data_IF_332773655396
#
_entry.id   IF_332773655396
#
_cell.length_a   1.000
_cell.length_b   1.000
_cell.length_c   1.000
_cell.angle_alpha   90.00
_cell.angle_beta   90.00
_cell.angle_gamma   90.00
#
_symmetry.space_group_name_H-M   'P 1'
#
loop_
_entity.id
_entity.type
_entity.pdbx_description
1 polymer ?
#
# COMPACT_ATOMS: atom_id res chain seq x y z
N UNK A 1 2.24 2.28 -12.43
CA UNK A 1 2.74 3.57 -13.19
C UNK A 1 1.82 4.31 -14.15
N UNK A 2 1.88 4.76 -14.29
CA UNK A 2 1.12 5.87 -15.59
C UNK A 2 2.12 5.78 -16.43
N UNK A 3 2.24 5.77 -17.72
CA UNK A 3 3.36 5.57 -18.54
C UNK A 3 3.54 7.11 -18.65
N UNK A 4 3.00 7.88 -19.33
CA UNK A 4 2.61 9.24 -19.21
C UNK A 4 3.44 9.91 -18.19
N UNK A 5 3.30 9.29 -17.69
CA UNK A 5 3.86 10.48 -15.58
C UNK A 5 5.36 10.40 -15.84
N UNK A 6 5.55 8.78 -16.15
CA UNK A 6 7.34 8.74 -16.35
C UNK A 6 7.46 9.65 -17.68
N UNK A 7 6.89 9.58 -18.98
CA UNK A 7 7.17 10.57 -19.80
C UNK A 7 7.55 11.78 -19.86
N UNK A 8 6.04 12.21 -18.92
CA UNK A 8 6.61 13.45 -18.85
C UNK A 8 8.51 13.93 -17.37
N UNK A 9 8.71 13.09 -16.22
CA UNK A 9 9.23 13.18 -16.00
C UNK A 9 10.69 13.03 -16.48
N UNK A 10 10.46 12.26 -17.33
CA UNK A 10 12.24 12.12 -18.27
C UNK A 10 12.39 13.24 -19.22
N UNK A 11 11.15 13.79 -19.45
CA UNK A 11 11.29 15.63 -20.48
C UNK A 11 11.35 16.64 -18.90
N UNK A 12 11.21 16.50 -17.75
CA UNK A 12 11.67 17.67 -17.03
C UNK A 12 13.00 17.37 -16.88
N UNK A 13 13.56 16.10 -16.49
CA UNK A 13 15.52 15.77 -16.70
C UNK A 13 15.96 15.92 -17.83
N UNK A 14 15.22 16.21 -18.86
CA UNK A 14 16.17 17.02 -19.99
C UNK A 14 16.51 15.38 -20.96
N UNK A 15 15.92 14.46 -20.25
CA UNK A 15 16.06 12.85 -20.96
C UNK A 15 15.46 13.18 -21.91
N UNK A 16 16.59 12.08 -23.38
CA UNK A 16 15.82 12.19 -24.45
C UNK A 16 14.88 10.68 -24.59
N UNK A 17 14.14 10.30 -24.95
CA UNK A 17 13.38 8.96 -25.08
C UNK A 17 12.80 8.91 -26.81
N UNK A 18 13.15 8.03 -27.16
CA UNK A 18 13.19 7.44 -28.52
C UNK A 18 12.34 6.38 -28.84
N UNK A 19 11.43 6.04 -29.38
CA UNK A 19 10.28 5.13 -29.86
C UNK A 19 11.28 4.14 -31.30
N UNK A 20 11.46 3.32 -31.12
CA UNK A 20 12.08 2.42 -32.41
C UNK A 20 10.58 2.30 -33.31
N UNK A 21 9.72 1.70 -33.09
CA UNK A 21 7.97 1.19 -33.42
C UNK A 21 7.69 2.81 -34.21
N UNK A 22 7.56 3.52 -33.43
CA UNK A 22 6.50 4.80 -33.60
C UNK A 22 7.51 6.15 -34.17
N UNK A 23 8.61 5.65 -34.57
CA UNK A 23 9.71 6.48 -34.81
C UNK A 23 9.74 8.20 -34.42
N UNK A 24 9.38 8.14 -33.28
CA UNK A 24 9.32 9.63 -32.00
C UNK A 24 10.00 9.85 -31.40
N UNK A 25 11.11 11.17 -31.10
CA UNK A 25 11.54 11.67 -30.49
C UNK A 25 11.02 12.31 -29.62
N UNK A 26 11.54 12.31 -27.88
CA UNK A 26 11.06 13.56 -26.74
C UNK A 26 12.15 13.85 -26.55
N UNK A 27 12.37 14.77 -27.22
CA UNK A 27 14.14 15.57 -26.24
C UNK A 27 13.46 17.12 -26.26
N UNK A 28 14.60 18.22 -27.07
CA UNK A 28 14.44 19.93 -26.89
C UNK A 28 13.81 20.54 -27.47
N UNK A 29 13.15 19.42 -28.36
CA UNK A 29 12.08 20.27 -29.91
C UNK A 29 11.03 20.61 -28.98
N UNK A 30 10.63 22.64 -29.65
CA UNK A 30 9.37 22.58 -29.28
C UNK A 30 8.02 21.20 -29.75
N UNK A 31 8.45 20.66 -30.45
CA UNK A 31 7.26 19.77 -30.31
C UNK A 31 6.75 18.27 -29.27
N UNK A 32 8.69 18.09 -28.71
CA UNK A 32 8.34 17.95 -27.37
C UNK A 32 7.73 18.13 -26.02
N UNK A 33 8.20 19.52 -26.24
CA UNK A 33 7.73 20.78 -24.89
C UNK A 33 5.99 20.71 -25.51
N UNK A 34 5.43 20.56 -26.41
CA UNK A 34 3.82 20.43 -25.92
C UNK A 34 3.48 18.97 -25.76
N UNK A 35 4.28 18.44 -26.15
CA UNK A 35 4.03 16.62 -26.07
C UNK A 35 3.98 16.48 -24.66
N UNK A 36 4.63 16.80 -23.94
CA UNK A 36 4.90 16.64 -22.18
C UNK A 36 3.85 17.09 -21.75
N UNK A 37 3.37 18.30 -22.21
CA UNK A 37 2.18 18.89 -21.36
C UNK A 37 1.06 18.24 -21.44
N UNK A 38 0.79 17.96 -22.76
CA UNK A 38 -0.16 17.55 -23.10
C UNK A 38 -0.13 16.03 -22.11
N UNK A 39 0.55 15.02 -22.38
CA UNK A 39 1.02 13.86 -21.84
C UNK A 39 1.12 14.26 -19.95
N UNK A 40 1.06 15.39 -19.48
CA UNK A 40 1.28 15.47 -18.20
C UNK A 40 -0.57 16.17 -17.83
N UNK A 41 -0.89 16.42 -18.91
CA UNK A 41 -2.62 17.13 -18.50
C UNK A 41 -3.19 15.82 -18.60
N UNK A 42 -3.18 14.78 -19.83
CA UNK A 42 -3.71 13.57 -19.82
C UNK A 42 -3.62 12.37 -18.63
N UNK A 43 -2.19 12.55 -17.68
CA UNK A 43 -2.28 11.79 -17.09
C UNK A 43 -2.70 12.52 -15.68
N UNK A 44 -3.05 13.46 -15.20
CA UNK A 44 -3.70 13.63 -14.35
C UNK A 44 -5.53 13.74 -14.10
N UNK A 45 -6.07 13.72 -15.90
CA UNK A 45 -7.08 13.51 -16.17
C UNK A 45 -7.97 12.02 -15.95
N UNK A 46 -6.68 11.27 -16.56
CA UNK A 46 -6.83 10.07 -16.46
C UNK A 46 -6.91 9.05 -14.54
N UNK A 47 -5.80 9.86 -13.59
CA UNK A 47 -6.18 9.31 -12.41
C UNK A 47 -7.35 9.66 -11.79
N UNK A 48 -7.89 11.34 -12.17
CA UNK A 48 -9.20 11.89 -11.82
C UNK A 48 -10.29 11.01 -12.01
N UNK A 49 -9.91 10.27 -13.08
CA UNK A 49 -11.40 9.44 -13.88
C UNK A 49 -11.35 8.36 -13.31
N UNK A 50 -10.13 7.98 -13.09
CA UNK A 50 -10.05 6.01 -12.45
C UNK A 50 -10.30 6.40 -10.80
N UNK A 51 -10.59 7.56 -10.51
CA UNK A 51 -10.14 8.00 -9.14
C UNK A 51 -12.17 7.91 -9.18
N UNK A 52 -12.74 9.00 -10.06
CA UNK A 52 -14.15 9.07 -10.05
C UNK A 52 -15.04 7.78 -10.00
N UNK A 53 -14.87 6.93 -11.39
CA UNK A 53 -15.57 5.32 -11.34
C UNK A 53 -15.03 4.67 -9.98
N UNK A 54 -13.57 4.78 -9.14
CA UNK A 54 -13.61 3.73 -7.96
C UNK A 54 -15.00 4.07 -6.93
N UNK A 55 -15.01 5.49 -6.74
CA UNK A 55 -15.88 6.35 -5.83
C UNK A 55 -17.11 6.07 -6.06
N UNK A 56 -17.66 5.84 -7.67
CA UNK A 56 -19.04 5.95 -8.42
C UNK A 56 -19.05 4.68 -7.51
N UNK A 57 -18.72 3.15 -8.18
CA UNK A 57 -18.67 2.05 -7.87
C UNK A 57 -18.78 1.87 -6.26
N UNK A 58 -17.92 2.14 -5.52
CA UNK A 58 -17.82 2.15 -4.49
C UNK A 58 -19.38 2.82 -3.41
N UNK A 59 -19.45 3.85 -3.71
CA UNK A 59 -20.90 4.60 -3.67
C UNK A 59 -22.23 3.79 -3.91
N UNK A 60 -21.97 3.08 -4.97
CA UNK A 60 -23.33 2.31 -5.51
C UNK A 60 -23.54 1.12 -4.34
N UNK A 61 -21.91 0.07 -4.50
CA UNK A 61 -21.44 -0.95 -3.30
C UNK A 61 -22.15 -0.57 -1.86
N UNK A 62 -21.74 0.77 -1.39
CA UNK A 62 -22.42 0.75 -0.04
C UNK A 62 -24.15 1.07 0.15
N UNK A 63 -24.68 1.82 -0.62
CA UNK A 63 -26.23 1.85 -1.26
C UNK A 63 -27.11 0.61 -1.39
N UNK A 64 -26.33 -0.43 -1.76
CA UNK A 64 -26.60 -2.19 -1.98
C UNK A 64 -26.78 -2.40 -0.96
N UNK A 65 -25.95 -1.84 0.02
CA UNK A 65 -25.96 -2.34 1.47
C UNK A 65 -25.05 -3.28 1.74
N UNK A 66 -23.76 -3.11 1.16
CA UNK A 66 -22.21 -4.03 1.19
C UNK A 66 -21.46 -3.11 1.88
N UNK A 67 -21.20 -4.31 3.60
CA UNK A 67 -19.56 -2.89 4.06
C UNK A 67 -19.07 -3.05 3.51
N UNK A 68 -18.32 -1.93 3.29
CA UNK A 68 -17.01 -1.61 2.67
C UNK A 68 -16.23 -1.74 3.80
N UNK A 69 -14.69 -2.44 3.09
CA UNK A 69 -13.51 -2.45 4.39
C UNK A 69 -13.54 -3.66 4.94
N UNK A 70 -12.72 -3.83 6.38
CA UNK A 70 -12.98 -4.63 7.68
C UNK A 70 -14.02 -4.68 7.95
N UNK A 71 -14.68 -6.12 7.94
CA UNK A 71 -15.92 -6.01 8.89
C UNK A 71 -16.05 -5.47 10.28
N UNK A 72 -17.02 -5.47 10.88
CA UNK A 72 -17.21 -4.78 12.30
C UNK A 72 -16.81 -6.31 13.19
N UNK A 73 -15.67 -6.05 14.34
CA UNK A 73 -15.35 -7.08 15.03
C UNK A 73 -14.60 -8.20 14.49
N UNK A 74 -14.28 -8.19 13.16
CA UNK A 74 -13.60 -9.58 12.60
C UNK A 74 -12.28 -9.33 13.39
N UNK A 75 -12.08 -10.29 13.69
CA UNK A 75 -10.17 -10.49 13.92
C UNK A 75 -9.35 -10.98 12.87
N UNK A 76 -8.12 -11.12 12.71
CA UNK A 76 -7.52 -11.49 11.83
C UNK A 76 -7.63 -13.21 12.25
N UNK A 77 -7.39 -13.91 11.41
CA UNK A 77 -7.15 -15.37 11.11
C UNK A 77 -6.02 -15.21 11.57
N UNK A 78 -6.26 -16.64 12.86
CA UNK A 78 -4.77 -17.02 13.91
C UNK A 78 -3.56 -16.58 12.88
N UNK A 79 -3.61 -17.89 11.61
CA UNK A 79 -2.48 -17.89 11.07
C UNK A 79 -1.94 -16.73 10.28
N UNK A 80 -2.67 -15.99 10.21
CA UNK A 80 -2.40 -14.90 9.33
C UNK A 80 -1.67 -13.05 9.97
N UNK A 81 -1.61 -13.45 11.36
CA UNK A 81 -0.99 -12.44 12.36
C UNK A 81 0.29 -12.08 12.25
N UNK A 82 0.12 -10.92 12.01
CA UNK A 82 1.97 -10.66 12.00
C UNK A 82 2.96 -11.28 12.63
N UNK A 83 2.49 -12.11 13.97
CA UNK A 83 3.49 -12.81 15.17
C UNK A 83 3.07 -14.16 14.89
N UNK A 84 2.22 -14.56 13.74
CA UNK A 84 2.37 -16.38 13.49
C UNK A 84 3.18 -16.49 13.32
N UNK A 85 3.98 -18.15 13.71
CA UNK A 85 5.10 -18.06 13.97
C UNK A 85 6.55 -17.76 14.32
N UNK A 86 6.21 -16.62 15.52
CA UNK A 86 7.28 -16.47 16.48
C UNK A 86 6.43 -16.49 18.07
N UNK A 87 6.23 -17.84 17.82
CA UNK A 87 5.34 -17.89 19.22
C UNK A 87 6.48 -18.47 20.16
N UNK A 88 7.03 -19.21 19.54
CA UNK A 88 8.34 -19.72 20.93
C UNK A 88 9.05 -18.42 20.98
N UNK A 89 9.67 -17.39 19.94
CA UNK A 89 10.36 -16.59 20.94
C UNK A 89 9.56 -15.62 21.74
N UNK A 90 7.91 -15.55 21.47
CA UNK A 90 7.36 -14.71 22.22
C UNK A 90 7.07 -15.50 23.84
N UNK A 91 7.08 -17.05 23.68
CA UNK A 91 6.85 -17.58 25.11
C UNK A 91 8.29 -17.70 25.60
N UNK A 92 9.81 -17.93 25.32
CA UNK A 92 10.97 -17.47 25.83
C UNK A 92 11.12 -16.23 26.20
N UNK A 93 10.55 -15.19 25.40
CA UNK A 93 10.57 -13.81 26.02
C UNK A 93 9.93 -13.25 27.25
N UNK A 94 8.48 -13.71 27.29
CA UNK A 94 7.86 -14.34 28.54
C UNK A 94 8.32 -14.69 29.38
N UNK A 95 8.84 -15.95 29.57
CA UNK A 95 9.32 -16.47 30.58
C UNK A 95 10.44 -16.04 31.22
N UNK A 96 11.67 -15.69 30.35
CA UNK A 96 12.60 -14.57 31.10
C UNK A 96 11.96 -12.79 31.33
N UNK A 97 10.95 -13.01 31.71
CA UNK A 97 9.92 -11.80 32.56
C UNK A 97 10.33 -10.60 31.56
N UNK A 98 10.48 -10.80 30.59
CA UNK A 98 10.59 -9.26 29.45
C UNK A 98 9.32 -8.77 29.29
N UNK A 99 8.97 -6.99 29.93
CA UNK A 99 7.47 -6.76 30.21
C UNK A 99 7.41 -7.28 28.21
N UNK A 100 5.91 -6.86 28.53
CA UNK A 100 5.08 -6.63 27.03
C UNK A 100 5.48 -5.68 25.92
N UNK A 101 5.79 -4.54 26.44
CA UNK A 101 5.84 -3.06 25.86
C UNK A 101 7.34 -3.25 25.12
N UNK A 102 8.15 -4.41 25.67
CA UNK A 102 9.97 -4.71 25.15
C UNK A 102 9.96 -5.29 24.35
N UNK A 103 8.74 -6.36 24.47
CA UNK A 103 8.36 -7.54 23.49
C UNK A 103 7.88 -6.77 22.12
N UNK A 104 6.38 -6.11 22.28
CA UNK A 104 6.55 -5.50 21.33
C UNK A 104 7.35 -4.79 20.47
N UNK A 105 7.93 -3.96 20.96
CA UNK A 105 9.06 -3.22 20.51
C UNK A 105 10.14 -4.01 19.62
N UNK A 106 10.26 -5.62 20.13
CA UNK A 106 11.54 -6.32 19.24
C UNK A 106 10.42 -6.93 18.51
N UNK A 107 9.14 -7.40 18.64
CA UNK A 107 8.47 -7.73 17.15
C UNK A 107 8.16 -6.88 16.41
N UNK A 108 8.39 -5.62 16.58
CA UNK A 108 7.82 -3.99 15.46
C UNK A 108 6.25 -4.07 15.68
N UNK A 109 5.32 -4.35 16.58
CA UNK A 109 4.19 -4.30 16.69
C UNK A 109 4.13 -3.35 18.06
N UNK A 110 2.13 -2.81 17.87
CA UNK A 110 2.03 -2.64 18.73
C UNK A 110 1.51 -3.73 19.98
N UNK A 111 1.57 -2.90 21.38
CA UNK A 111 1.79 -3.54 22.54
C UNK A 111 0.20 -4.27 22.51
N UNK A 112 -1.31 -3.66 22.15
CA UNK A 112 -2.28 -4.62 22.13
C UNK A 112 -2.23 -5.78 21.08
N UNK A 113 -1.10 -5.59 20.00
CA UNK A 113 -1.90 -6.46 19.23
C UNK A 113 -0.99 -7.70 19.57
N UNK A 114 0.39 -7.47 20.65
CA UNK A 114 1.01 -8.67 21.20
C UNK A 114 0.08 -9.19 21.81
N UNK A 115 -0.54 -8.37 22.80
CA UNK A 115 -1.65 -8.67 24.14
C UNK A 115 -2.41 -9.81 23.76
N UNK A 116 -3.46 -9.18 22.33
CA UNK A 116 -4.55 -9.79 22.06
C UNK A 116 -3.85 -11.33 21.16
N UNK A 117 -2.57 -11.79 20.58
CA UNK A 117 -1.98 -12.26 20.22
C UNK A 117 -1.47 -13.56 21.17
N UNK A 118 -0.88 -13.24 22.29
CA UNK A 118 -0.33 -14.09 23.51
C UNK A 118 -2.14 -14.60 23.91
N UNK A 119 -3.13 -13.93 24.50
CA UNK A 119 -4.42 -14.38 24.73
C UNK A 119 -5.00 -15.28 23.63
N UNK A 120 -4.81 -15.09 22.35
CA UNK A 120 -5.73 -15.70 21.06
C UNK A 120 -4.55 -17.02 21.09
N UNK A 121 -3.44 -17.52 21.32
CA UNK A 121 -2.61 -18.74 21.12
C UNK A 121 -2.22 -18.80 22.99
N UNK A 122 -3.27 -18.30 23.37
CA UNK A 122 -2.87 -18.78 24.96
C UNK A 122 -0.66 -19.07 25.45
N UNK A 123 -0.41 -17.95 25.25
CA UNK A 123 1.20 -18.02 25.45
C UNK A 123 1.30 -18.05 26.82
N UNK A 124 0.18 -17.67 27.60
CA UNK A 124 0.70 -17.68 29.53
C UNK A 124 1.66 -18.61 29.43
N UNK A 125 2.83 -18.52 30.63
CA UNK A 125 3.92 -18.91 30.74
C UNK A 125 3.02 -19.12 32.41
N UNK A 126 3.07 -20.25 33.11
CA UNK A 126 3.09 -20.90 34.71
C UNK A 126 4.34 -20.53 34.68
#
# INVERSE_FOLDING_TARGET
FMIMEILNICMSKECRVWTIKDNYRLGDDIQSKVLAFAFGLSAEIERNLISQRTKEALARKRAEGVVLGRPKGRRSSPDKYKLSGKEILISELLKNGISHRKIAKICKVDRNTLSRFITLKCLAVN
#
